data_IF_154013277952
#
_entry.id   IF_154013277952
#
_cell.length_a   1.000
_cell.length_b   1.000
_cell.length_c   1.000
_cell.angle_alpha   90.00
_cell.angle_beta   90.00
_cell.angle_gamma   90.00
#
_symmetry.space_group_name_H-M   'P 1'
#
loop_
_entity.id
_entity.type
_entity.pdbx_description
1 polymer ?
#
# COMPACT_ATOMS: atom_id res chain seq x y z
N UNK A 1 4.91 -14.29 -16.61
CA UNK A 1 4.43 -13.01 -15.59
C UNK A 1 5.13 -13.46 -14.58
N UNK A 2 5.58 -12.67 -13.56
CA UNK A 2 5.64 -12.94 -12.49
C UNK A 2 4.72 -13.25 -11.04
N UNK A 3 4.70 -14.57 -10.31
CA UNK A 3 3.76 -14.62 -9.90
C UNK A 3 3.56 -13.63 -8.86
N UNK A 4 1.93 -12.93 -8.76
CA UNK A 4 2.03 -12.06 -7.75
C UNK A 4 1.75 -12.08 -6.08
N UNK A 5 2.17 -11.63 -5.39
CA UNK A 5 1.82 -11.35 -4.20
C UNK A 5 1.56 -10.17 -3.54
N UNK A 6 0.41 -10.14 -2.76
CA UNK A 6 -0.08 -8.97 -1.91
C UNK A 6 -0.25 -9.25 -0.73
N UNK A 7 0.16 -8.46 0.20
CA UNK A 7 0.26 -8.15 1.56
C UNK A 7 -0.94 -7.26 2.20
N UNK A 8 -1.90 -7.42 2.69
CA UNK A 8 -2.42 -6.56 3.26
C UNK A 8 -2.80 -6.20 4.96
N UNK A 9 -2.45 -5.21 5.46
CA UNK A 9 -2.15 -5.11 6.79
C UNK A 9 -2.91 -3.57 7.43
N UNK A 10 -2.63 -3.38 8.35
CA UNK A 10 -3.18 -2.49 9.57
C UNK A 10 -2.18 -0.86 9.82
N UNK A 11 -2.42 -0.35 10.77
CA UNK A 11 -1.46 1.13 10.55
C UNK A 11 -0.04 0.23 11.48
N UNK A 12 0.05 -0.35 11.94
CA UNK A 12 1.03 -1.41 12.30
C UNK A 12 2.18 -2.08 11.63
N UNK A 13 1.49 -1.82 10.32
CA UNK A 13 2.59 -2.67 8.98
C UNK A 13 2.38 -3.78 9.35
N UNK A 14 1.75 -4.85 10.21
CA UNK A 14 2.12 -5.97 10.61
C UNK A 14 0.96 -6.86 11.29
N UNK A 15 -0.02 -6.18 11.30
CA UNK A 15 -1.32 -7.03 11.93
C UNK A 15 -2.07 -7.19 10.22
N UNK A 16 -2.95 -8.65 9.97
CA UNK A 16 -3.31 -8.71 8.95
C UNK A 16 -4.77 -8.27 8.83
N UNK A 17 -5.25 -7.47 7.16
CA UNK A 17 -6.47 -7.51 7.54
C UNK A 17 -6.61 -6.92 5.81
N UNK A 18 -7.81 -7.77 5.78
CA UNK A 18 -8.53 -7.93 4.30
C UNK A 18 -9.89 -6.99 4.25
N UNK A 19 -10.06 -6.28 4.78
CA UNK A 19 -10.95 -5.44 4.75
C UNK A 19 -10.45 -3.72 4.68
N UNK A 20 -11.13 -2.78 4.38
CA UNK A 20 -11.37 -1.32 4.32
C UNK A 20 -12.68 -0.82 4.26
N UNK A 21 -13.29 -0.31 5.46
CA UNK A 21 -14.51 0.46 5.39
C UNK A 21 -14.22 2.57 5.09
N UNK A 22 -15.38 3.01 4.85
CA UNK A 22 -15.33 4.22 4.53
C UNK A 22 -16.84 4.50 5.37
N UNK A 23 -16.46 5.92 5.79
CA UNK A 23 -17.85 6.74 6.58
C UNK A 23 -18.83 7.20 5.38
N UNK A 24 -19.36 8.19 6.28
CA UNK A 24 -20.06 8.86 4.53
C UNK A 24 -19.13 10.19 3.90
N UNK A 25 -18.40 10.29 4.96
CA UNK A 25 -17.37 11.86 4.55
C UNK A 25 -16.40 10.78 3.53
N UNK A 26 -15.82 9.71 3.67
CA UNK A 26 -15.12 9.02 2.63
C UNK A 26 -13.76 8.52 3.85
N UNK A 27 -13.90 8.78 4.95
CA UNK A 27 -12.81 8.69 5.85
C UNK A 27 -12.79 7.12 6.40
N UNK A 28 -11.74 6.47 6.44
CA UNK A 28 -11.41 5.24 6.67
C UNK A 28 -11.90 4.86 8.47
N UNK A 29 -13.01 3.68 8.54
CA UNK A 29 -13.11 3.06 9.68
C UNK A 29 -12.46 2.05 9.74
N UNK A 30 -12.10 1.39 8.62
CA UNK A 30 -12.11 -0.09 9.05
C UNK A 30 -10.18 -0.07 9.27
N UNK A 31 -9.86 -1.51 9.60
CA UNK A 31 -8.17 -1.78 9.69
C UNK A 31 -7.08 -1.57 8.54
N UNK A 32 -7.73 -2.04 7.73
CA UNK A 32 -6.65 -2.37 6.86
C UNK A 32 -5.99 -0.78 6.02
N UNK A 33 -4.87 -0.60 6.26
CA UNK A 33 -4.10 0.63 5.99
C UNK A 33 -3.49 0.52 5.02
N UNK A 34 -2.90 -0.54 4.42
CA UNK A 34 -1.96 -0.46 3.55
C UNK A 34 -1.68 -2.08 2.99
N UNK A 35 -1.34 -1.69 1.85
CA UNK A 35 -1.22 -3.08 0.74
C UNK A 35 0.02 -2.68 -0.23
N UNK A 36 1.07 -3.78 0.65
CA UNK A 36 2.43 -3.87 -0.41
C UNK A 36 1.97 -5.27 -1.57
N UNK A 37 2.48 -4.37 -2.92
CA UNK A 37 2.08 -5.60 -4.02
C UNK A 37 3.70 -5.56 -4.19
N UNK A 38 4.38 -7.23 -3.93
CA UNK A 38 5.40 -7.97 -4.55
C UNK A 38 4.77 -8.70 -5.25
N UNK A 39 6.17 -9.78 -6.12
CA UNK A 39 6.31 -10.63 -6.44
C UNK A 39 6.93 -11.79 -5.90
N UNK A 40 6.43 -12.56 -6.23
CA UNK A 40 7.07 -14.00 -5.59
C UNK A 40 8.33 -14.65 -6.59
N UNK A 41 8.43 -14.00 -7.68
CA UNK A 41 9.54 -14.10 -8.61
C UNK A 41 9.65 -12.57 -9.40
N UNK A 42 10.81 -12.04 -9.09
CA UNK A 42 10.77 -10.42 -9.62
C UNK A 42 11.54 -11.18 -11.37
N UNK A 43 11.32 -9.94 -12.09
CA UNK A 43 11.80 -9.65 -13.74
C UNK A 43 12.66 -8.47 -13.37
N UNK A 44 13.36 -8.55 -14.65
CA UNK A 44 14.03 -7.25 -15.05
C UNK A 44 13.16 -6.00 -15.20
N UNK A 45 13.27 -4.87 -13.86
CA UNK A 45 12.05 -3.77 -14.35
C UNK A 45 11.04 -3.96 -13.65
N UNK A 46 10.68 -5.11 -12.90
CA UNK A 46 9.82 -5.06 -11.62
C UNK A 46 10.39 -4.28 -10.67
N UNK A 47 9.25 -3.55 -9.98
CA UNK A 47 9.25 -2.36 -8.71
C UNK A 47 8.09 -3.09 -8.12
N UNK A 48 8.67 -2.77 -6.54
CA UNK A 48 7.74 -3.20 -5.76
C UNK A 48 6.15 -1.90 -5.65
N UNK A 49 5.51 -2.05 -5.49
CA UNK A 49 4.78 -1.01 -5.01
C UNK A 49 4.12 -0.86 -3.60
N UNK A 50 3.34 -0.10 -3.08
CA UNK A 50 2.44 -0.08 -1.77
C UNK A 50 1.28 0.81 -2.10
N UNK A 51 0.35 0.74 -1.77
CA UNK A 51 -1.21 1.24 -1.05
C UNK A 51 -1.08 1.62 -0.26
N UNK A 52 -1.39 2.95 -0.03
CA UNK A 52 -1.58 3.48 1.56
C UNK A 52 -3.14 4.06 1.62
N UNK A 53 -3.82 3.94 2.59
CA UNK A 53 -5.30 4.13 2.87
C UNK A 53 -5.30 5.23 4.25
N UNK A 54 -4.55 6.31 4.15
CA UNK A 54 -5.41 7.26 4.94
C UNK A 54 -6.32 7.27 5.86
N UNK A 55 -6.15 7.90 7.32
CA UNK A 55 -7.17 7.80 8.15
C UNK A 55 -8.38 8.68 7.40
N UNK A 56 -8.14 10.11 6.27
CA UNK A 56 -9.19 10.95 6.15
C UNK A 56 -9.60 10.34 4.55
N UNK A 57 -8.72 9.16 4.28
CA UNK A 57 -9.78 8.59 3.25
C UNK A 57 -9.02 8.08 1.96
N UNK A 58 -7.64 9.18 1.93
CA UNK A 58 -6.70 9.26 0.81
C UNK A 58 -6.43 7.57 0.51
N UNK A 59 -6.48 7.70 -0.84
CA UNK A 59 -5.56 5.82 -0.82
C UNK A 59 -4.46 6.75 -2.10
N UNK A 60 -3.29 6.29 -1.88
CA UNK A 60 -2.14 6.34 -2.84
C UNK A 60 -1.19 5.18 -3.13
N UNK A 61 -0.86 5.16 -4.82
CA UNK A 61 0.05 4.08 -4.52
C UNK A 61 1.34 4.94 -4.49
N UNK A 62 2.71 4.03 -4.05
CA UNK A 62 4.05 4.60 -4.24
C UNK A 62 4.80 3.24 -4.29
N UNK A 63 6.35 3.91 -4.31
CA UNK A 63 6.84 2.96 -4.74
C UNK A 63 7.67 3.36 -3.39
N UNK A 64 8.00 2.08 -2.41
CA UNK A 64 8.86 1.83 -1.37
C UNK A 64 10.42 2.02 -1.71
N UNK A 65 10.87 1.57 -2.75
CA UNK A 65 11.91 1.90 -2.96
C UNK A 65 12.67 3.43 -3.09
N UNK A 66 12.13 4.28 -3.34
CA UNK A 66 12.30 5.83 -3.51
C UNK A 66 12.33 6.66 -2.35
N UNK A 67 13.87 6.99 -2.03
CA UNK A 67 13.98 7.90 -1.13
C UNK A 67 14.35 8.89 -1.32
N UNK A 68 14.48 9.74 -2.50
CA UNK A 68 14.07 10.79 -2.67
C UNK A 68 12.72 11.72 -2.19
N UNK A 69 12.98 12.94 -1.59
CA UNK A 69 12.43 13.68 -0.79
C UNK A 69 10.95 14.32 -1.90
N UNK A 70 11.83 14.62 -3.07
CA UNK A 70 11.21 15.64 -3.96
C UNK A 70 10.33 15.04 -5.08
N UNK A 71 10.92 13.21 -5.12
CA UNK A 71 10.13 12.52 -6.23
C UNK A 71 8.56 11.90 -5.64
N UNK A 72 7.68 12.58 -6.50
CA UNK A 72 6.15 12.30 -5.99
C UNK A 72 5.86 10.92 -6.25
N UNK A 73 6.94 9.67 -6.54
CA UNK A 73 6.40 8.37 -6.47
C UNK A 73 6.86 7.94 -4.94
N UNK A 74 7.37 8.51 -3.83
CA UNK A 74 7.98 8.17 -2.90
C UNK A 74 6.62 8.04 -1.61
N UNK A 75 6.97 7.43 -1.17
CA UNK A 75 5.99 6.99 0.13
C UNK A 75 6.49 7.65 1.39
N UNK A 76 5.20 7.83 1.76
CA UNK A 76 5.10 9.31 2.72
C UNK A 76 4.36 8.17 3.78
#
# INVERSE_FOLDING_TARGET
AATRSCTATTADGTTAASSVTFDAFGRRTGELSRIAVDYASAQTGDRPLRIDISANGMVRMCDPGIEAEDDPRRCQ
#
